data_IF_434688486916
#
_entry.id   IF_434688486916
#
_cell.length_a   1.000
_cell.length_b   1.000
_cell.length_c   1.000
_cell.angle_alpha   90.00
_cell.angle_beta   90.00
_cell.angle_gamma   90.00
#
_symmetry.space_group_name_H-M   'P 1'
#
loop_
_entity.id
_entity.type
_entity.pdbx_description
1 polymer ?
#
# COMPACT_ATOMS: atom_id res chain seq x y z
N UNK A 1 9.81 35.87 1.16
CA UNK A 1 10.14 34.30 1.05
C UNK A 1 10.35 34.54 -0.91
N UNK A 2 11.57 34.05 -1.01
CA UNK A 2 12.30 33.49 -2.26
C UNK A 2 11.50 32.15 -2.71
N UNK A 3 11.06 32.08 -3.82
CA UNK A 3 10.77 30.51 -4.44
C UNK A 3 11.36 29.86 -5.24
N UNK A 4 11.50 29.17 -5.40
CA UNK A 4 12.49 28.37 -6.63
C UNK A 4 11.95 27.30 -6.84
N UNK A 5 11.23 26.98 -8.41
CA UNK A 5 11.03 26.17 -9.51
C UNK A 5 12.33 25.34 -9.81
N UNK A 6 12.58 24.04 -9.78
CA UNK A 6 13.38 23.72 -10.10
C UNK A 6 12.79 23.26 -11.36
N UNK A 7 13.81 23.56 -12.72
CA UNK A 7 13.25 23.73 -14.06
C UNK A 7 14.60 22.70 -15.14
N UNK A 8 14.39 22.06 -15.60
CA UNK A 8 15.39 20.85 -16.45
C UNK A 8 14.97 21.93 -18.17
N UNK A 9 15.92 22.13 -19.01
CA UNK A 9 15.90 23.05 -19.96
C UNK A 9 16.89 21.68 -20.78
N UNK A 10 16.06 21.22 -21.77
CA UNK A 10 16.72 20.46 -23.05
C UNK A 10 16.59 21.30 -24.38
N UNK A 11 17.67 21.32 -25.18
CA UNK A 11 17.93 21.98 -26.16
C UNK A 11 18.43 21.04 -27.20
N UNK A 12 18.97 21.43 -28.40
CA UNK A 12 19.34 20.60 -29.28
C UNK A 12 19.91 21.04 -30.10
N UNK A 13 20.59 21.04 -30.80
CA UNK A 13 21.47 22.35 -31.78
C UNK A 13 21.16 21.81 -33.09
N UNK A 14 19.96 22.72 -33.51
CA UNK A 14 19.18 22.36 -35.21
C UNK A 14 20.56 23.09 -35.74
N UNK A 15 21.01 21.83 -37.02
CA UNK A 15 21.89 22.35 -38.11
C UNK A 15 20.51 23.54 -38.78
N UNK A 16 20.66 24.52 -39.23
CA UNK A 16 19.70 25.40 -40.55
C UNK A 16 19.61 24.91 -41.75
N UNK A 17 20.57 24.11 -42.14
CA UNK A 17 20.75 23.63 -43.53
C UNK A 17 20.29 22.03 -43.61
N UNK A 18 19.96 21.40 -42.42
CA UNK A 18 19.26 19.82 -42.33
C UNK A 18 18.15 19.97 -42.27
N UNK A 19 17.39 19.20 -43.40
CA UNK A 19 15.65 18.98 -43.61
C UNK A 19 15.27 17.87 -42.78
N UNK A 20 15.88 17.73 -41.70
CA UNK A 20 15.60 16.38 -41.13
C UNK A 20 14.99 17.27 -39.78
N UNK A 21 13.44 17.64 -40.52
CA UNK A 21 12.51 18.28 -39.07
C UNK A 21 12.27 17.12 -38.21
N UNK A 22 12.03 15.81 -38.59
CA UNK A 22 11.20 14.78 -38.40
C UNK A 22 11.66 14.38 -37.49
N UNK A 23 13.61 14.38 -37.64
CA UNK A 23 14.18 13.72 -36.12
C UNK A 23 14.20 14.33 -35.08
N UNK A 24 13.78 15.84 -34.95
CA UNK A 24 13.95 16.68 -33.76
C UNK A 24 12.59 16.28 -32.98
N UNK A 25 11.52 16.51 -34.21
CA UNK A 25 10.19 16.41 -33.26
C UNK A 25 9.81 14.83 -32.71
N UNK A 26 10.32 14.44 -32.97
CA UNK A 26 10.24 12.49 -32.78
C UNK A 26 11.19 12.53 -31.13
N UNK A 27 12.65 13.34 -31.22
CA UNK A 27 13.26 13.03 -30.20
C UNK A 27 12.47 14.01 -28.99
N UNK A 28 12.07 15.31 -29.07
CA UNK A 28 10.98 15.90 -28.31
C UNK A 28 9.85 15.11 -27.85
N UNK A 29 9.41 14.41 -28.62
CA UNK A 29 8.02 13.34 -28.34
C UNK A 29 8.41 12.27 -27.29
N UNK A 30 9.64 11.60 -27.66
CA UNK A 30 10.06 10.73 -26.79
C UNK A 30 11.00 11.04 -25.53
N UNK A 31 11.48 12.48 -25.10
CA UNK A 31 11.32 13.06 -23.80
C UNK A 31 10.42 13.48 -23.12
N UNK A 32 9.33 14.01 -23.94
CA UNK A 32 7.72 14.29 -23.19
C UNK A 32 6.85 13.12 -22.66
N UNK A 33 7.40 11.94 -23.53
CA UNK A 33 6.22 10.69 -23.47
C UNK A 33 7.37 10.02 -21.68
N UNK A 34 8.54 9.71 -21.40
CA UNK A 34 9.52 9.99 -21.02
C UNK A 34 9.57 11.08 -19.40
N UNK A 35 9.26 11.80 -20.06
CA UNK A 35 8.95 12.92 -18.42
C UNK A 35 7.51 12.83 -18.09
N UNK A 36 6.76 12.52 -19.01
CA UNK A 36 5.10 12.56 -18.76
C UNK A 36 4.62 11.39 -17.97
N UNK A 37 5.49 9.67 -18.46
CA UNK A 37 5.41 8.59 -17.70
C UNK A 37 5.67 8.72 -16.19
N UNK A 38 5.16 9.71 -15.82
CA UNK A 38 5.01 9.79 -14.03
C UNK A 38 4.09 8.48 -13.76
N UNK A 39 4.85 7.77 -12.82
CA UNK A 39 3.77 6.76 -12.54
C UNK A 39 2.80 7.40 -11.62
N UNK A 40 1.48 6.91 -11.96
CA UNK A 40 0.32 7.39 -11.48
C UNK A 40 0.36 7.22 -10.33
N UNK A 41 -0.03 9.01 -9.55
CA UNK A 41 -0.49 8.89 -7.65
C UNK A 41 -1.72 8.58 -8.01
N UNK A 42 -1.15 7.75 -6.91
CA UNK A 42 -3.14 7.40 -6.20
C UNK A 42 -3.25 7.93 -4.73
N UNK A 43 -4.75 7.85 -4.56
CA UNK A 43 -5.00 8.59 -2.69
C UNK A 43 -3.73 7.77 -2.19
N UNK A 44 -3.61 6.64 -2.39
CA UNK A 44 -2.58 6.27 -1.35
C UNK A 44 -1.29 7.10 -0.87
N UNK A 45 -0.89 7.70 -2.24
CA UNK A 45 0.47 7.98 -2.52
C UNK A 45 0.53 9.63 -1.38
N UNK A 46 -0.57 10.17 -1.44
CA UNK A 46 -1.04 11.62 -0.93
C UNK A 46 -1.64 11.46 0.69
N UNK A 47 -2.22 9.98 0.68
CA UNK A 47 -2.38 10.09 2.11
C UNK A 47 -0.71 9.60 2.91
N UNK A 48 0.42 9.29 2.19
CA UNK A 48 1.72 9.03 2.93
C UNK A 48 2.13 9.80 3.64
N UNK A 49 1.81 11.01 3.59
CA UNK A 49 2.50 12.44 4.33
C UNK A 49 1.67 12.95 5.33
N UNK A 50 -0.03 12.49 5.55
CA UNK A 50 -0.39 13.05 6.19
C UNK A 50 -0.06 12.37 7.96
N UNK A 51 -0.65 13.60 8.85
CA UNK A 51 -0.32 13.63 10.04
C UNK A 51 -0.27 12.02 10.72
N UNK A 52 -1.50 11.33 10.43
CA UNK A 52 -1.99 9.99 11.02
C UNK A 52 -0.72 9.27 10.38
N UNK A 53 -0.83 9.04 9.57
CA UNK A 53 -0.11 7.72 8.85
C UNK A 53 1.39 7.99 9.02
N UNK A 54 1.90 9.05 9.57
CA UNK A 54 3.46 9.52 9.92
C UNK A 54 3.26 9.10 11.78
N UNK A 55 2.22 9.64 11.87
CA UNK A 55 2.17 8.99 13.28
C UNK A 55 2.15 7.33 13.74
N UNK A 56 1.16 6.85 12.84
CA UNK A 56 1.56 5.41 12.55
C UNK A 56 2.84 4.77 12.47
N UNK A 57 3.37 4.80 11.00
CA UNK A 57 4.53 4.45 11.08
C UNK A 57 5.38 4.87 11.74
N UNK A 58 5.95 5.85 12.69
CA UNK A 58 7.15 5.82 13.72
C UNK A 58 6.30 4.89 14.69
N UNK A 59 4.94 4.77 15.70
CA UNK A 59 4.57 4.48 16.43
C UNK A 59 5.34 2.61 16.16
N UNK A 60 4.85 1.83 14.92
CA UNK A 60 5.16 0.86 14.10
C UNK A 60 6.12 0.59 14.33
N UNK A 61 7.39 1.49 13.68
CA UNK A 61 8.89 1.43 13.55
C UNK A 61 9.24 1.09 15.41
N UNK A 62 9.25 1.43 16.34
CA UNK A 62 9.44 1.17 17.76
C UNK A 62 9.17 0.18 18.02
N UNK A 63 8.18 -1.00 17.48
CA UNK A 63 7.77 -2.10 17.73
C UNK A 63 8.39 -3.06 16.92
N UNK A 64 9.09 -2.18 15.78
CA UNK A 64 10.09 -3.64 15.02
C UNK A 64 9.13 -3.95 13.82
N UNK A 65 7.73 -2.80 13.70
CA UNK A 65 7.20 -3.30 12.41
C UNK A 65 7.19 -2.11 11.63
N UNK A 66 7.47 -2.49 9.93
CA UNK A 66 8.31 -1.92 9.21
C UNK A 66 6.57 -1.64 8.34
N UNK A 67 5.97 -0.44 8.56
CA UNK A 67 5.23 0.24 7.60
C UNK A 67 5.33 1.07 6.26
N UNK A 68 4.94 0.46 5.09
CA UNK A 68 5.41 0.81 3.95
C UNK A 68 4.55 2.08 3.74
N UNK A 69 4.50 3.34 4.08
CA UNK A 69 3.98 4.33 3.64
C UNK A 69 4.26 5.36 2.34
N UNK A 70 5.44 4.75 1.68
CA UNK A 70 5.29 5.05 0.30
C UNK A 70 6.23 3.90 -0.84
N UNK A 71 5.68 3.70 -1.53
CA UNK A 71 5.88 3.26 -2.56
C UNK A 71 7.36 2.77 -3.15
N UNK A 72 7.82 1.78 -2.27
CA UNK A 72 9.63 1.14 -3.11
C UNK A 72 10.53 2.08 -1.86
N UNK A 73 10.07 2.46 -1.12
CA UNK A 73 11.10 2.89 0.00
C UNK A 73 11.86 1.69 0.72
N UNK A 74 12.79 0.90 1.24
CA UNK A 74 13.06 0.24 2.02
C UNK A 74 13.31 0.57 3.68
N UNK A 75 13.03 -0.05 4.56
CA UNK A 75 13.26 0.21 5.87
C UNK A 75 14.76 0.46 5.83
N UNK A 76 15.17 1.59 7.11
CA UNK A 76 16.46 1.75 7.50
C UNK A 76 16.53 1.29 8.84
N UNK A 77 16.19 0.17 9.38
CA UNK A 77 16.00 -0.87 10.05
C UNK A 77 16.18 -1.76 10.14
N UNK A 78 16.44 -2.91 11.04
CA UNK A 78 16.00 -4.47 11.10
C UNK A 78 14.62 -4.21 11.46
N UNK A 79 13.46 -4.97 10.74
CA UNK A 79 12.15 -5.16 11.35
C UNK A 79 11.81 -6.66 10.81
N UNK A 80 11.23 -6.79 12.22
CA UNK A 80 10.52 -8.35 12.39
C UNK A 80 9.41 -8.79 11.53
N UNK A 81 8.08 -7.81 11.50
CA UNK A 81 7.24 -7.80 10.37
C UNK A 81 7.40 -6.24 9.67
N UNK A 82 6.58 -6.93 7.91
CA UNK A 82 6.63 -5.61 6.72
C UNK A 82 5.29 -6.18 6.92
N UNK A 83 4.34 -4.68 6.27
CA UNK A 83 3.10 -4.80 5.98
C UNK A 83 2.82 -3.18 4.53
N UNK A 84 2.32 -3.16 3.97
CA UNK A 84 2.03 -1.89 3.32
C UNK A 84 0.72 -1.08 3.96
N UNK A 85 0.83 0.33 3.68
CA UNK A 85 -0.58 0.65 4.28
C UNK A 85 -1.97 0.11 4.26
N UNK A 86 -1.46 -0.33 2.70
CA UNK A 86 -3.18 -0.92 2.03
C UNK A 86 -3.30 -1.79 2.24
N UNK A 87 -2.48 -2.85 2.52
CA UNK A 87 -2.94 -4.10 2.83
C UNK A 87 -3.48 -4.18 4.34
N UNK A 88 -2.61 -2.89 5.40
CA UNK A 88 -2.89 -3.12 6.84
C UNK A 88 -4.33 -2.13 6.68
N UNK A 89 -4.84 -1.54 6.20
CA UNK A 89 -6.19 -1.45 5.79
C UNK A 89 -7.44 -2.36 5.29
N UNK A 90 -6.98 -3.18 4.50
CA UNK A 90 -7.45 -4.53 3.38
C UNK A 90 -7.64 -5.11 4.85
N UNK A 91 -6.78 -5.36 5.65
CA UNK A 91 -6.45 -6.38 6.96
C UNK A 91 -7.56 -6.17 8.30
N UNK A 92 -7.93 -4.99 8.60
CA UNK A 92 -8.22 -4.09 9.68
C UNK A 92 -9.62 -4.16 9.02
N UNK A 93 -10.21 -3.92 7.81
CA UNK A 93 -11.36 -3.96 7.20
C UNK A 93 -12.08 -4.96 7.16
N UNK A 94 -11.15 -6.04 6.50
CA UNK A 94 -11.43 -7.28 6.48
C UNK A 94 -11.94 -8.09 8.09
N UNK A 95 -11.21 -8.13 9.00
CA UNK A 95 -11.33 -8.66 9.89
C UNK A 95 -12.16 -8.09 11.26
N UNK A 96 -11.82 -6.65 11.95
CA UNK A 96 -12.73 -6.09 12.52
C UNK A 96 -13.87 -5.41 12.24
N UNK A 97 -13.66 -4.75 10.93
CA UNK A 97 -15.23 -4.15 10.46
C UNK A 97 -15.81 -5.16 9.49
N UNK A 98 -15.13 -6.78 9.62
CA UNK A 98 -16.51 -7.76 8.88
C UNK A 98 -16.73 -7.07 7.79
N UNK A 99 -16.06 -6.68 6.48
CA UNK A 99 -16.45 -6.07 5.31
C UNK A 99 -15.37 -6.80 4.21
N UNK A 100 -15.11 -7.47 3.96
CA UNK A 100 -14.51 -8.36 2.89
C UNK A 100 -14.47 -7.89 1.90
N UNK A 101 -15.96 -7.79 1.43
CA UNK A 101 -16.47 -7.36 -0.30
C UNK A 101 -15.87 -6.00 -0.83
N UNK A 102 -15.81 -4.95 0.08
CA UNK A 102 -15.58 -3.74 0.69
C UNK A 102 -14.02 -4.27 0.53
N UNK A 103 -13.15 -4.70 1.17
CA UNK A 103 -11.81 -4.74 1.45
C UNK A 103 -11.15 -5.42 0.41
N UNK A 104 -11.43 -6.28 -0.48
CA UNK A 104 -11.28 -6.67 -1.72
C UNK A 104 -11.24 -5.73 -3.14
N UNK A 105 -12.64 -4.89 -3.38
CA UNK A 105 -12.99 -4.44 -4.16
C UNK A 105 -12.20 -3.05 -4.52
N UNK A 106 -11.07 -2.48 -3.50
CA UNK A 106 -10.48 -1.46 -3.69
C UNK A 106 -9.29 -1.19 -2.67
N UNK A 107 -8.04 -1.05 -2.59
CA UNK A 107 -7.03 -0.68 -2.08
C UNK A 107 -6.94 0.88 -2.19
N UNK A 108 -7.92 1.66 -3.12
CA UNK A 108 -8.09 2.86 -3.96
C UNK A 108 -9.47 3.44 -2.92
N UNK A 109 -10.40 2.53 -2.78
CA UNK A 109 -11.69 3.37 -1.92
C UNK A 109 -10.89 3.01 -0.49
N UNK A 110 -10.48 3.03 0.16
CA UNK A 110 -9.84 2.67 1.49
C UNK A 110 -8.97 4.71 1.33
N UNK A 111 -8.51 4.98 0.89
CA UNK A 111 -7.90 5.95 0.92
C UNK A 111 -8.49 7.18 0.13
N UNK A 112 -9.51 6.96 -0.44
CA UNK A 112 -10.74 8.35 -1.35
C UNK A 112 -12.02 8.15 -0.41
N UNK A 113 -11.93 7.46 0.48
CA UNK A 113 -13.31 7.56 0.82
C UNK A 113 -13.23 8.03 2.49
N UNK A 114 -13.31 8.84 2.85
CA UNK A 114 -13.04 9.67 4.21
C UNK A 114 -13.84 8.83 4.87
N UNK A 115 -14.98 8.12 5.10
CA UNK A 115 -15.28 7.08 5.92
C UNK A 115 -15.12 6.17 6.31
N UNK A 116 -13.91 5.44 5.32
CA UNK A 116 -13.76 4.36 5.76
C UNK A 116 -12.29 4.38 6.13
N UNK A 117 -11.38 5.81 5.81
CA UNK A 117 -10.19 5.89 5.52
C UNK A 117 -9.81 6.19 7.52
N UNK A 118 -10.97 7.57 7.87
CA UNK A 118 -11.08 7.30 9.05
C UNK A 118 -10.86 6.84 10.45
N UNK A 119 -11.54 5.43 10.34
CA UNK A 119 -11.54 4.81 11.78
C UNK A 119 -10.54 3.47 11.29
N UNK A 120 -9.96 3.52 10.18
CA UNK A 120 -8.96 2.50 9.65
C UNK A 120 -7.65 3.49 10.53
N UNK A 121 -7.30 4.83 9.95
CA UNK A 121 -5.97 5.35 10.09
C UNK A 121 -6.16 6.82 11.14
N UNK A 122 -6.59 7.06 11.54
CA UNK A 122 -6.91 7.89 12.47
C UNK A 122 -7.34 7.80 14.06
N UNK A 123 -7.19 6.56 14.51
CA UNK A 123 -7.05 5.94 15.70
C UNK A 123 -6.11 5.99 16.14
N UNK A 124 -5.83 6.43 17.49
CA UNK A 124 -4.44 6.76 18.20
C UNK A 124 -4.32 4.76 18.85
N UNK A 125 -3.54 4.26 17.92
CA UNK A 125 -3.24 2.86 18.27
C UNK A 125 -2.50 2.81 19.49
N UNK A 126 -1.44 3.50 19.65
CA UNK A 126 -0.22 3.77 20.51
C UNK A 126 -0.99 4.04 21.72
N UNK A 127 -1.93 4.80 22.20
CA UNK A 127 -2.51 5.20 23.23
C UNK A 127 -3.20 4.06 24.01
N UNK A 128 -4.11 3.53 23.76
CA UNK A 128 -4.43 2.19 24.40
C UNK A 128 -3.72 0.96 23.84
N UNK A 129 -3.98 -0.11 25.55
CA UNK A 129 -3.04 -1.21 25.48
C UNK A 129 -4.23 -2.01 24.35
N UNK A 130 -4.98 -2.40 24.50
CA UNK A 130 -6.09 -3.24 23.75
C UNK A 130 -6.21 -3.43 22.42
N UNK A 131 -5.88 -1.75 21.94
CA UNK A 131 -6.26 -1.25 20.54
C UNK A 131 -4.39 -1.72 19.90
N UNK A 132 -3.33 -1.66 20.84
CA UNK A 132 -1.90 -1.55 20.58
C UNK A 132 -1.66 -3.22 20.56
N UNK A 133 -2.12 -3.91 21.29
CA UNK A 133 -1.86 -5.07 21.52
C UNK A 133 -2.41 -6.16 20.19
N UNK A 134 -4.17 -5.39 20.32
CA UNK A 134 -4.78 -6.10 18.56
C UNK A 134 -4.06 -5.80 17.38
N UNK A 135 -3.51 -4.34 17.27
CA UNK A 135 -3.05 -4.38 16.05
C UNK A 135 -1.82 -4.92 15.37
N UNK A 136 -0.99 -5.13 17.10
CA UNK A 136 0.75 -6.10 16.58
C UNK A 136 0.26 -7.50 16.50
N UNK A 137 -0.82 -7.45 17.13
CA UNK A 137 -1.01 -9.38 16.96
C UNK A 137 -1.74 -10.07 15.62
N UNK A 138 -2.94 -9.10 14.73
CA UNK A 138 -3.23 -9.35 13.58
C UNK A 138 -2.03 -8.99 12.43
N UNK A 139 -1.12 -8.09 12.63
CA UNK A 139 0.00 -7.77 12.10
C UNK A 139 0.71 -9.23 11.62
N UNK A 140 1.06 -10.00 12.70
CA UNK A 140 1.84 -11.26 13.21
C UNK A 140 0.86 -12.22 12.39
N UNK A 141 -0.09 -12.23 12.83
CA UNK A 141 -1.19 -12.92 12.11
C UNK A 141 -1.29 -12.87 10.90
N UNK A 142 -1.03 -11.87 10.15
CA UNK A 142 -1.18 -11.87 8.40
C UNK A 142 0.26 -12.40 7.85
N UNK A 143 1.49 -12.19 9.14
CA UNK A 143 2.93 -12.48 8.52
C UNK A 143 2.60 -13.90 8.18
N UNK A 144 1.80 -14.86 9.62
CA UNK A 144 2.03 -16.54 9.71
C UNK A 144 0.98 -16.59 8.79
N UNK A 145 -0.39 -16.30 8.38
CA UNK A 145 -1.33 -16.74 6.92
C UNK A 145 0.15 -16.50 5.72
N UNK A 146 0.72 -15.44 5.33
CA UNK A 146 1.19 -15.04 4.29
C UNK A 146 2.90 -16.56 4.31
N UNK A 147 3.34 -16.70 5.18
CA UNK A 147 4.04 -18.18 5.76
C UNK A 147 3.63 -19.47 5.50
N UNK A 148 2.14 -19.18 5.67
CA UNK A 148 1.63 -20.87 4.83
C UNK A 148 0.74 -20.67 4.00
N UNK A 149 0.98 -19.81 3.37
CA UNK A 149 0.15 -19.47 2.01
C UNK A 149 1.29 -19.92 0.89
N UNK A 150 2.63 -18.63 1.52
CA UNK A 150 3.66 -19.25 0.56
C UNK A 150 4.28 -20.69 0.87
N UNK A 151 3.68 -21.29 1.80
CA UNK A 151 4.28 -22.82 1.68
C UNK A 151 3.42 -23.80 1.17
N UNK A 152 2.26 -23.62 0.63
CA UNK A 152 1.47 -24.53 0.16
C UNK A 152 1.89 -24.62 -1.11
N UNK A 153 1.91 -26.21 -1.86
CA UNK A 153 2.37 -26.18 -3.01
C UNK A 153 0.67 -26.20 -3.72
N UNK A 154 0.58 -25.82 -5.13
CA UNK A 154 -0.75 -25.74 -5.95
C UNK A 154 -0.37 -27.28 -6.42
N UNK A 155 0.36 -28.25 -6.20
CA UNK A 155 -0.18 -29.71 -6.58
C UNK A 155 -1.07 -30.46 -5.14
N UNK A 156 -0.83 -30.13 -4.11
CA UNK A 156 -1.73 -30.26 -2.74
C UNK A 156 -2.96 -30.33 -2.73
N UNK A 157 -3.82 -29.29 -3.23
CA UNK A 157 -4.78 -27.98 -3.90
C UNK A 157 -5.57 -28.75 -4.72
N UNK A 158 -7.05 -29.18 -4.80
CA UNK A 158 -7.96 -28.81 -5.33
C UNK A 158 -8.22 -27.69 -6.13
N UNK A 159 -9.24 -27.64 -7.50
CA UNK A 159 -9.18 -26.30 -8.31
C UNK A 159 -9.76 -25.22 -6.94
N UNK A 160 -10.78 -25.50 -6.28
CA UNK A 160 -11.51 -24.97 -5.27
C UNK A 160 -10.80 -24.57 -4.90
N UNK A 161 -9.81 -25.01 -4.01
CA UNK A 161 -8.74 -24.38 -2.81
C UNK A 161 -7.87 -23.37 -3.27
N UNK A 162 -7.47 -23.84 -4.68
CA UNK A 162 -6.39 -22.58 -5.34
C UNK A 162 -7.30 -21.31 -5.49
N UNK A 163 -9.05 -21.70 -5.65
CA UNK A 163 -9.30 -20.41 -6.09
C UNK A 163 -9.72 -19.45 -4.78
N UNK A 164 -10.45 -20.56 -4.15
CA UNK A 164 -10.14 -19.52 -2.44
C UNK A 164 -9.31 -19.24 -2.23
N UNK A 165 -7.94 -19.55 -2.51
CA UNK A 165 -6.71 -19.20 -1.94
C UNK A 165 -6.32 -17.83 -2.58
N UNK A 166 -6.52 -17.39 -3.69
CA UNK A 166 -6.50 -16.74 -5.21
C UNK A 166 -7.15 -15.76 -4.59
N UNK A 167 -8.74 -15.84 -3.97
CA UNK A 167 -9.65 -14.65 -4.55
C UNK A 167 -9.64 -14.78 -2.73
N UNK A 168 -10.06 -15.36 -2.18
CA UNK A 168 -10.90 -15.33 -0.83
C UNK A 168 -10.38 -14.62 0.43
N UNK A 169 -8.92 -14.57 0.13
CA UNK A 169 -8.10 -13.69 1.41
C UNK A 169 -8.93 -13.13 2.13
N UNK A 170 -9.12 -11.92 1.90
CA UNK A 170 -9.97 -10.96 2.39
C UNK A 170 -11.21 -11.62 3.29
N UNK A 171 -12.23 -12.84 2.96
CA UNK A 171 -12.61 -13.42 3.49
C UNK A 171 -12.29 -14.22 4.51
N UNK A 172 -11.30 -14.84 4.09
CA UNK A 172 -10.73 -15.72 5.54
C UNK A 172 -10.18 -15.28 6.45
N UNK A 173 -9.69 -13.67 6.24
CA UNK A 173 -9.24 -12.99 7.46
C UNK A 173 -10.79 -12.31 8.34
N UNK A 174 -11.97 -12.22 7.48
CA UNK A 174 -13.01 -12.05 7.91
C UNK A 174 -14.21 -13.03 8.58
N UNK A 175 -13.79 -14.25 8.03
CA UNK A 175 -14.06 -15.31 9.27
C UNK A 175 -13.34 -15.54 10.31
N UNK A 176 -11.97 -15.41 10.42
CA UNK A 176 -10.75 -15.46 11.47
C UNK A 176 -11.27 -14.36 12.39
N UNK A 177 -11.77 -13.07 12.08
CA UNK A 177 -11.82 -11.84 13.08
C UNK A 177 -13.54 -12.20 14.01
N UNK A 178 -14.51 -12.83 13.11
CA UNK A 178 -16.38 -13.20 13.75
C UNK A 178 -15.11 -14.56 14.49
N UNK A 179 -14.76 -15.41 14.40
CA UNK A 179 -14.04 -16.84 15.23
C UNK A 179 -13.44 -16.21 16.18
N UNK A 180 -12.49 -15.04 16.34
CA UNK A 180 -12.23 -14.30 17.67
C UNK A 180 -13.16 -14.26 18.50
N UNK A 181 -14.49 -13.17 17.84
CA UNK A 181 -15.23 -12.27 18.32
C UNK A 181 -16.00 -13.50 19.55
N UNK A 182 -16.63 -14.75 18.88
CA UNK A 182 -17.24 -15.72 19.12
C UNK A 182 -16.60 -16.34 20.52
N UNK A 183 -15.42 -16.38 20.07
CA UNK A 183 -14.85 -17.11 21.25
C UNK A 183 -14.29 -16.63 22.65
N UNK A 184 -14.39 -15.14 22.19
CA UNK A 184 -14.02 -13.88 23.19
C UNK A 184 -14.86 -13.66 24.69
#
# INVERSE_FOLDING_TARGET
KEFYIPCKIVATKVDPKSTKSDSNADFFTKIAEATNSQKPIYARDLKSNAPEMVQLYNWLKNEKVYLEIKRGFKPKFKADYQIKNDELGQLILSFAFQRPGTSRSGKKVIFENQSIYDPLFKVNYAKDIAKKTFLLDLIKLKSKYDEVEKNLKSSDLSPIELEILKNGRQTIFAIMGMSCYILA
#
